data_IF_196410943827
#
_entry.id   IF_196410943827
#
_cell.length_a   1.000
_cell.length_b   1.000
_cell.length_c   1.000
_cell.angle_alpha   90.00
_cell.angle_beta   90.00
_cell.angle_gamma   90.00
#
_symmetry.space_group_name_H-M   'P 1'
#
loop_
_entity.id
_entity.type
_entity.pdbx_description
1 polymer ?
#
# COMPACT_ATOMS: atom_id res chain seq x y z
N UNK A 1 -24.85 19.65 -9.41
CA UNK A 1 -24.33 18.52 -10.15
C UNK A 1 -23.03 17.93 -8.63
N UNK A 2 -23.85 17.41 -7.86
CA UNK A 2 -22.25 16.68 -6.71
C UNK A 2 -21.81 15.82 -7.24
N UNK A 3 -20.56 16.26 -7.40
CA UNK A 3 -19.44 14.71 -7.66
C UNK A 3 -18.94 14.14 -6.77
N UNK A 4 -19.97 12.92 -6.18
CA UNK A 4 -19.58 12.05 -5.72
C UNK A 4 -17.51 11.40 -6.30
N UNK A 5 -16.60 12.14 -5.63
CA UNK A 5 -15.66 11.57 -5.81
C UNK A 5 -15.54 10.48 -5.45
N UNK A 6 -15.82 8.96 -6.44
CA UNK A 6 -15.65 7.71 -6.47
C UNK A 6 -14.55 7.23 -5.65
N UNK A 7 -14.19 7.54 -4.21
CA UNK A 7 -13.53 7.19 -2.75
C UNK A 7 -13.24 5.78 -3.62
N UNK A 8 -13.04 5.19 -4.82
CA UNK A 8 -12.70 3.80 -5.13
C UNK A 8 -11.60 3.51 -4.95
N UNK A 9 -11.78 2.22 -3.55
CA UNK A 9 -10.63 1.26 -2.98
C UNK A 9 -10.54 0.36 -4.03
N UNK A 10 -9.93 1.13 -5.79
CA UNK A 10 -9.69 -0.28 -6.46
C UNK A 10 -8.08 -0.44 -6.63
N UNK A 11 -8.08 -1.62 -5.72
CA UNK A 11 -6.98 -2.63 -6.21
C UNK A 11 -6.91 -2.75 -7.49
N UNK A 12 -5.70 -3.24 -8.16
CA UNK A 12 -5.76 -3.43 -9.90
C UNK A 12 -6.51 -4.38 -9.98
N UNK A 13 -7.59 -4.76 -10.93
CA UNK A 13 -8.36 -5.42 -11.47
C UNK A 13 -8.12 -7.19 -11.10
N UNK A 14 -6.65 -7.11 -11.21
CA UNK A 14 -5.81 -8.35 -11.57
C UNK A 14 -5.93 -8.73 -10.05
N UNK A 15 -6.16 -8.04 -8.70
CA UNK A 15 -6.30 -8.83 -7.42
C UNK A 15 -7.64 -9.03 -7.35
N UNK A 16 -8.48 -9.30 -7.52
CA UNK A 16 -9.61 -9.19 -7.90
C UNK A 16 -9.72 -10.95 -8.35
N UNK A 17 -9.13 -11.01 -9.30
CA UNK A 17 -9.13 -12.49 -9.68
C UNK A 17 -8.79 -14.11 -8.61
N UNK A 18 -9.26 -15.00 -9.06
CA UNK A 18 -9.08 -16.46 -8.50
C UNK A 18 -7.68 -16.72 -8.04
N UNK A 19 -7.38 -16.09 -6.83
CA UNK A 19 -6.37 -16.53 -6.54
C UNK A 19 -5.72 -15.33 -5.53
N UNK A 20 -6.12 -14.11 -5.49
CA UNK A 20 -6.06 -13.31 -4.12
C UNK A 20 -6.97 -13.22 -3.12
N UNK A 21 -6.53 -13.92 -1.85
CA UNK A 21 -7.21 -13.47 -0.62
C UNK A 21 -7.84 -11.74 -0.14
N UNK A 22 -8.92 -11.34 0.72
CA UNK A 22 -8.99 -10.14 1.14
C UNK A 22 -7.76 -10.07 1.95
N UNK A 23 -6.70 -10.93 2.40
CA UNK A 23 -5.74 -10.43 3.12
C UNK A 23 -4.25 -9.71 2.11
N UNK A 24 -4.24 -10.39 0.82
CA UNK A 24 -3.67 -9.72 -0.22
C UNK A 24 -3.92 -8.08 -0.31
N UNK A 25 -5.16 -7.95 -0.50
CA UNK A 25 -5.61 -6.65 -0.91
C UNK A 25 -5.46 -5.82 0.60
N UNK A 26 -5.49 -6.38 1.31
CA UNK A 26 -5.03 -5.64 2.25
C UNK A 26 -3.77 -4.81 2.68
N UNK A 27 -2.69 -6.15 2.66
CA UNK A 27 -1.23 -5.87 2.10
C UNK A 27 -0.53 -5.25 1.19
N UNK A 28 -1.86 -5.03 0.05
CA UNK A 28 -1.67 -4.59 -1.20
C UNK A 28 -1.23 -2.96 -0.82
N UNK A 29 -2.87 -2.69 -0.24
CA UNK A 29 -3.16 -1.34 0.19
C UNK A 29 -2.43 -0.58 0.93
N UNK A 30 -1.86 -1.36 1.83
CA UNK A 30 -1.24 -0.79 2.84
C UNK A 30 0.24 -0.70 2.51
N UNK A 31 0.88 -1.65 1.42
CA UNK A 31 2.20 -1.24 0.43
C UNK A 31 2.16 0.50 -0.28
N UNK A 32 0.84 0.12 -0.62
CA UNK A 32 0.71 1.54 -1.62
C UNK A 32 0.68 2.52 -0.71
N UNK A 33 -0.19 3.00 0.46
CA UNK A 33 -0.62 3.79 1.26
C UNK A 33 1.08 4.41 2.19
N UNK A 34 1.94 2.99 1.69
CA UNK A 34 2.87 3.25 2.95
C UNK A 34 4.65 2.54 2.14
N UNK A 35 4.44 3.19 0.98
CA UNK A 35 5.57 2.97 0.19
C UNK A 35 7.20 3.37 0.91
N UNK A 36 7.75 2.21 0.54
CA UNK A 36 8.99 2.21 1.33
C UNK A 36 9.27 1.67 2.89
N UNK A 37 8.28 1.46 3.72
CA UNK A 37 8.17 0.77 4.71
C UNK A 37 8.42 -0.83 4.88
N UNK A 38 9.54 -0.65 6.20
CA UNK A 38 10.01 -1.81 6.39
C UNK A 38 8.20 -3.59 6.49
N UNK A 39 9.36 -4.71 6.33
CA UNK A 39 8.42 -5.58 6.74
C UNK A 39 7.80 -5.86 8.00
N UNK A 40 8.87 -4.83 9.14
CA UNK A 40 8.65 -4.71 10.80
C UNK A 40 7.34 -3.28 10.70
N UNK A 41 7.86 -2.73 9.90
CA UNK A 41 6.26 -1.58 10.50
C UNK A 41 5.09 -1.82 9.16
N UNK A 42 5.13 -2.74 8.33
CA UNK A 42 4.10 -3.28 7.66
C UNK A 42 3.08 -4.43 8.42
N UNK A 43 3.80 -4.95 9.59
CA UNK A 43 3.18 -5.76 10.29
C UNK A 43 2.08 -5.17 11.72
N UNK A 44 3.02 -3.49 12.10
CA UNK A 44 2.25 -2.89 12.72
C UNK A 44 1.28 -2.06 12.08
N UNK A 45 1.16 -1.66 10.98
CA UNK A 45 -0.08 -1.09 10.08
C UNK A 45 -0.98 -1.58 10.04
N UNK A 46 -0.48 -3.55 9.86
CA UNK A 46 -1.85 -4.40 9.49
C UNK A 46 -2.84 -4.49 10.78
N UNK A 47 -1.96 -4.72 11.66
CA UNK A 47 -2.25 -4.96 13.10
C UNK A 47 -3.24 -3.66 13.81
N UNK A 48 -2.97 -2.28 12.97
CA UNK A 48 -3.27 -1.21 13.36
C UNK A 48 -4.86 -0.52 12.84
N UNK A 49 -4.66 -1.27 11.60
CA UNK A 49 -5.85 -1.13 10.65
C UNK A 49 -6.88 -2.53 10.76
N UNK A 50 -6.48 -3.79 11.51
CA UNK A 50 -7.46 -4.93 11.26
C UNK A 50 -8.33 -4.74 12.24
N UNK A 51 -8.76 -3.95 13.11
CA UNK A 51 -10.03 -4.08 13.85
C UNK A 51 -11.01 -3.11 13.20
N UNK A 52 -10.57 -2.35 12.04
CA UNK A 52 -11.59 -1.80 11.67
C UNK A 52 -11.75 -2.25 10.30
N UNK A 53 -10.68 -2.79 9.17
CA UNK A 53 -10.53 -3.55 8.44
C UNK A 53 -11.32 -5.10 8.03
N UNK A 54 -11.39 -5.69 9.25
CA UNK A 54 -12.21 -7.01 9.43
C UNK A 54 -13.83 -6.44 10.33
N UNK A 55 -14.08 -5.58 10.72
CA UNK A 55 -15.21 -5.49 11.10
C UNK A 55 -16.22 -5.98 10.69
N UNK A 56 -17.41 -6.66 10.36
CA UNK A 56 -18.15 -7.02 9.78
C UNK A 56 -18.31 -7.97 8.65
N UNK A 57 -16.88 -8.32 9.01
CA UNK A 57 -16.67 -9.43 8.17
C UNK A 57 -16.12 -10.57 8.31
N UNK A 58 -16.31 -12.18 7.86
CA UNK A 58 -16.56 -13.09 8.45
C UNK A 58 -15.10 -14.04 8.29
N UNK A 59 -14.07 -12.77 7.99
CA UNK A 59 -12.72 -13.09 7.52
C UNK A 59 -11.97 -12.48 8.89
N UNK A 60 -10.95 -13.35 9.71
CA UNK A 60 -10.46 -13.13 10.82
C UNK A 60 -8.82 -12.59 10.42
N UNK A 61 -7.91 -11.34 10.95
CA UNK A 61 -6.71 -10.89 10.95
C UNK A 61 -6.03 -12.05 10.76
N UNK A 62 -4.84 -12.21 10.20
CA UNK A 62 -3.78 -13.52 10.09
C UNK A 62 -2.52 -13.31 10.80
N UNK A 63 -2.02 -14.15 11.31
CA UNK A 63 -0.33 -14.47 12.08
C UNK A 63 0.55 -13.25 11.18
N UNK A 64 1.64 -12.80 11.81
CA UNK A 64 2.51 -12.22 10.71
C UNK A 64 3.52 -13.55 9.69
N UNK A 65 4.04 -14.76 9.94
CA UNK A 65 3.66 -15.67 9.41
C UNK A 65 2.94 -15.77 8.25
N UNK A 66 2.02 -15.76 8.22
CA UNK A 66 0.94 -15.92 6.79
C UNK A 66 0.75 -14.40 5.99
N UNK A 67 1.30 -13.76 7.08
CA UNK A 67 1.49 -12.04 5.92
C UNK A 67 2.18 -12.23 5.38
N UNK A 68 3.90 -12.85 5.66
CA UNK A 68 4.94 -12.32 4.86
C UNK A 68 4.70 -13.55 3.75
N UNK A 69 4.29 -14.70 3.82
CA UNK A 69 3.57 -15.47 2.89
C UNK A 69 3.00 -14.78 1.55
N UNK A 70 1.63 -13.71 2.10
CA UNK A 70 1.53 -13.12 1.28
C UNK A 70 2.06 -11.92 0.56
N UNK A 71 2.86 -11.32 1.29
CA UNK A 71 3.53 -10.61 0.25
C UNK A 71 4.77 -10.98 -0.38
N UNK A 72 4.97 -12.48 -0.03
CA UNK A 72 5.77 -12.93 -1.06
C UNK A 72 4.91 -13.54 -2.50
N UNK A 73 4.05 -13.96 -2.06
CA UNK A 73 2.99 -14.49 -3.11
C UNK A 73 2.30 -12.81 -4.30
N UNK A 74 2.00 -11.76 -3.76
CA UNK A 74 2.40 -10.06 -3.84
C UNK A 74 3.39 -10.17 -5.27
N UNK A 75 4.65 -10.38 -4.36
CA UNK A 75 5.89 -10.11 -5.25
C UNK A 75 6.27 -10.76 -6.54
N UNK A 76 6.02 -12.02 -6.26
CA UNK A 76 5.44 -13.53 -7.50
C UNK A 76 4.54 -12.89 -8.34
N UNK A 77 3.84 -12.07 -7.85
CA UNK A 77 3.09 -11.94 -8.95
C UNK A 77 2.75 -10.16 -9.60
N UNK A 78 3.94 -9.94 -9.36
CA UNK A 78 4.34 -8.10 -9.84
C UNK A 78 3.88 -6.95 -9.70
N UNK A 79 2.51 -7.34 -7.99
CA UNK A 79 1.69 -6.29 -7.99
C UNK A 79 2.85 -5.29 -6.66
N UNK A 80 4.13 -5.80 -6.10
CA UNK A 80 4.92 -5.51 -4.87
C UNK A 80 6.14 -5.54 -5.42
N UNK A 81 7.27 -4.78 -5.23
CA UNK A 81 8.35 -5.06 -5.14
C UNK A 81 9.28 -5.08 -3.93
N UNK A 82 10.54 -5.81 -3.60
CA UNK A 82 11.31 -5.30 -2.49
C UNK A 82 12.50 -5.39 -2.57
N UNK A 83 12.92 -5.02 -1.89
CA UNK A 83 14.78 -4.12 -1.83
C UNK A 83 15.33 -5.05 -0.34
N UNK A 84 16.31 -5.07 -0.18
CA UNK A 84 16.74 -5.77 1.00
C UNK A 84 17.82 -4.54 1.66
N UNK A 85 17.36 -4.07 2.87
CA UNK A 85 18.51 -3.19 3.49
C UNK A 85 19.00 -3.50 4.63
N UNK A 86 19.94 -2.71 5.27
CA UNK A 86 20.82 -3.40 6.63
C UNK A 86 19.33 -3.04 7.76
N UNK A 87 18.29 -2.77 7.62
CA UNK A 87 17.18 -2.28 8.77
C UNK A 87 16.56 -3.29 8.21
N UNK A 88 16.31 -4.53 7.49
CA UNK A 88 15.39 -4.92 6.86
C UNK A 88 14.58 -5.11 5.68
N UNK A 89 13.81 -5.86 5.12
CA UNK A 89 13.05 -5.70 3.97
C UNK A 89 12.18 -4.70 3.49
N UNK A 90 12.49 -3.68 2.62
CA UNK A 90 11.37 -2.61 2.22
C UNK A 90 10.18 -3.19 1.15
N UNK A 91 8.95 -2.62 1.22
CA UNK A 91 8.24 -2.55 0.31
C UNK A 91 7.81 -1.69 -0.45
N UNK A 92 7.56 -1.83 -1.54
CA UNK A 92 6.79 -1.02 -2.61
C UNK A 92 6.16 -1.36 -3.73
N UNK A 93 4.89 -0.79 -3.85
CA UNK A 93 3.82 -0.67 -5.00
C UNK A 93 5.48 -1.35 -6.37
N UNK A 94 4.73 -2.01 -6.71
CA UNK A 94 5.55 -2.02 -8.53
C UNK A 94 4.93 -0.93 -9.44
N UNK A 95 5.54 -0.51 -10.14
CA UNK A 95 4.96 0.57 -10.75
C UNK A 95 4.34 0.46 -12.49
N UNK A 96 4.34 -0.84 -12.34
CA UNK A 96 3.12 -1.16 -13.58
C UNK A 96 1.63 -1.09 -12.84
N UNK A 97 1.64 -1.03 -11.91
CA UNK A 97 -0.15 -1.19 -10.97
C UNK A 97 -0.05 -0.19 -10.38
N UNK A 98 0.84 1.02 -10.48
CA UNK A 98 0.20 2.08 -10.16
C UNK A 98 -0.75 2.82 -11.35
N UNK A 99 -1.77 3.28 -10.45
CA UNK A 99 -3.11 4.05 -11.93
C UNK A 99 -1.89 5.20 -12.08
N UNK A 100 -2.26 6.41 -13.04
CA UNK A 100 -2.09 7.92 -13.30
C UNK A 100 -2.00 8.86 -11.67
N UNK A 101 -3.08 8.37 -11.02
CA UNK A 101 -3.48 9.04 -10.14
C UNK A 101 -2.42 8.68 -8.76
N UNK A 102 -2.47 7.31 -9.04
CA UNK A 102 -1.77 6.89 -7.85
C UNK A 102 0.49 7.39 -7.78
N UNK A 103 0.54 7.28 -9.46
CA UNK A 103 1.88 7.77 -9.75
C UNK A 103 1.88 9.24 -9.33
N UNK A 104 0.53 9.99 -9.46
CA UNK A 104 0.55 11.75 -8.78
C UNK A 104 0.58 11.97 -7.43
N UNK A 105 -0.10 11.09 -6.57
CA UNK A 105 -0.03 11.02 -4.94
C UNK A 105 1.81 9.93 -4.65
N UNK A 106 1.88 9.22 -5.10
CA UNK A 106 3.37 8.89 -5.35
C UNK A 106 4.65 9.68 -5.37
N UNK A 107 4.17 10.47 -5.93
CA UNK A 107 5.14 11.85 -6.23
C UNK A 107 5.69 12.70 -5.14
N UNK A 108 6.67 12.50 -4.42
CA UNK A 108 7.65 13.91 -3.95
C UNK A 108 6.93 14.98 -4.20
N UNK A 109 5.66 15.82 -3.65
CA UNK A 109 5.15 17.39 -3.55
C UNK A 109 6.12 17.95 -4.37
N UNK A 110 6.31 19.25 -5.30
CA UNK A 110 7.58 19.81 -5.62
C UNK A 110 7.26 20.94 -4.28
N UNK A 111 8.81 20.23 -3.37
CA UNK A 111 9.04 21.31 -2.51
C UNK A 111 9.06 22.94 -3.25
N UNK A 112 7.92 23.20 -3.37
CA UNK A 112 7.91 24.69 -2.88
C UNK A 112 8.43 25.95 -2.04
N UNK A 113 9.94 25.64 -2.09
CA UNK A 113 10.61 26.29 -1.56
C UNK A 113 10.35 27.80 -1.11
N UNK A 114 9.91 28.15 0.46
CA UNK A 114 9.70 29.38 0.46
C UNK A 114 10.60 30.05 0.77
N UNK A 115 10.80 30.92 -0.59
CA UNK A 115 11.58 32.24 -0.50
C UNK A 115 11.08 33.04 -0.24
N UNK A 116 11.38 33.27 1.39
CA UNK A 116 11.28 34.59 1.75
C UNK A 116 12.09 36.36 0.96
N UNK A 117 11.35 36.17 0.18
CA UNK A 117 11.61 38.03 -0.46
C UNK A 117 11.80 38.54 0.93
N UNK A 118 12.70 38.88 1.39
CA UNK A 118 13.43 40.09 2.27
C UNK A 118 13.46 41.10 1.28
N UNK A 119 12.47 41.61 0.96
CA UNK A 119 12.58 43.44 0.27
C UNK A 119 14.02 44.08 1.62
N UNK A 120 14.67 44.62 1.46
CA UNK A 120 15.03 45.81 2.31
C UNK A 120 15.49 46.99 1.63
#
# INVERSE_FOLDING_TARGET
MSGVVDTGLNAPAALDGEGYTHHHRVLYRLVLGAAGTTTSDLHILYDAVAPLVYHGVTKTPVKRRYRRKLLTDLREAGFVEASDTPRGRIWMPAEDTLSDDDVLRARPRPNHGNGGETDD
#
